data_IF_566275299098
#
_entry.id   IF_566275299098
#
_cell.length_a   1.000
_cell.length_b   1.000
_cell.length_c   1.000
_cell.angle_alpha   90.00
_cell.angle_beta   90.00
_cell.angle_gamma   90.00
#
_symmetry.space_group_name_H-M   'P 1'
#
loop_
_entity.id
_entity.type
_entity.pdbx_description
1 polymer ?
#
# COMPACT_ATOMS: atom_id res chain seq x y z
N UNK A 1 -10.04 -3.20 -1.48
CA UNK A 1 -10.21 -2.72 -2.66
C UNK A 1 -11.46 -2.01 -3.37
N UNK A 2 -12.68 -3.56 -3.03
CA UNK A 2 -13.84 -3.26 -4.20
C UNK A 2 -14.96 -1.84 -3.17
N UNK A 3 -14.75 -1.80 -2.28
CA UNK A 3 -15.65 -0.69 -1.52
C UNK A 3 -15.00 0.83 -2.10
N UNK A 4 -13.46 1.01 -2.03
CA UNK A 4 -13.20 1.87 -3.03
C UNK A 4 -13.16 2.69 -4.52
N UNK A 5 -13.26 1.39 -5.10
CA UNK A 5 -13.59 1.25 -6.35
C UNK A 5 -15.24 2.20 -6.64
N UNK A 6 -16.14 1.25 -5.52
CA UNK A 6 -17.73 1.79 -5.74
C UNK A 6 -17.56 3.26 -5.26
N UNK A 7 -17.13 3.74 -4.29
CA UNK A 7 -16.51 5.47 -3.84
C UNK A 7 -16.38 6.36 -4.93
N UNK A 8 -15.23 5.40 -5.62
CA UNK A 8 -14.76 6.25 -7.02
C UNK A 8 -15.50 6.81 -7.73
N UNK A 9 -16.43 5.41 -8.24
CA UNK A 9 -17.21 5.51 -9.12
C UNK A 9 -18.79 6.18 -9.03
N UNK A 10 -18.87 6.47 -7.77
CA UNK A 10 -20.00 7.06 -6.71
C UNK A 10 -19.57 8.53 -7.36
N UNK A 11 -18.65 8.79 -6.95
CA UNK A 11 -17.80 10.54 -6.86
C UNK A 11 -17.70 11.17 -7.97
N UNK A 12 -17.64 10.06 -9.29
CA UNK A 12 -17.46 10.40 -10.85
C UNK A 12 -19.16 10.68 -11.56
N UNK A 13 -20.02 10.04 -11.03
CA UNK A 13 -21.58 10.07 -10.96
C UNK A 13 -21.61 11.24 -10.64
N UNK A 14 -21.31 11.91 -9.71
CA UNK A 14 -21.64 13.08 -8.98
C UNK A 14 -20.71 14.53 -9.22
N UNK A 15 -20.06 14.12 -10.75
CA UNK A 15 -19.20 14.60 -11.34
C UNK A 15 -18.15 15.50 -10.30
N UNK A 16 -17.65 14.78 -8.93
CA UNK A 16 -16.57 15.44 -7.91
C UNK A 16 -15.21 14.91 -8.72
N UNK A 17 -14.21 15.97 -8.19
CA UNK A 17 -13.19 16.12 -8.58
C UNK A 17 -12.33 15.57 -7.64
N UNK A 18 -13.04 14.77 -6.62
CA UNK A 18 -12.43 14.06 -5.33
C UNK A 18 -11.66 13.04 -5.80
N UNK A 19 -10.41 12.19 -5.42
CA UNK A 19 -9.57 11.11 -5.29
C UNK A 19 -10.02 10.03 -4.11
N UNK A 20 -9.69 9.38 -4.15
CA UNK A 20 -10.23 7.64 -3.98
C UNK A 20 -8.80 7.21 -3.75
N UNK A 21 -8.04 6.88 -2.32
CA UNK A 21 -7.14 6.26 -1.80
C UNK A 21 -6.84 4.94 -0.90
N UNK A 22 -6.49 3.83 -1.78
CA UNK A 22 -6.84 2.42 -1.01
C UNK A 22 -5.25 2.14 -0.43
N UNK A 23 -5.47 2.12 0.82
CA UNK A 23 -4.17 0.98 1.40
C UNK A 23 -4.66 -0.17 1.35
N UNK A 24 -3.27 -0.89 0.60
CA UNK A 24 -4.18 -2.56 0.82
C UNK A 24 -2.62 -3.04 1.43
N UNK A 25 -2.66 -4.54 1.82
CA UNK A 25 -1.37 -5.36 2.17
C UNK A 25 -0.87 -6.09 0.90
N UNK A 26 0.44 -6.54 1.28
CA UNK A 26 0.29 -7.89 -0.27
C UNK A 26 0.22 -8.99 0.28
N UNK A 27 -0.31 -9.58 1.68
CA UNK A 27 -0.99 -10.50 2.07
C UNK A 27 -2.53 -10.56 1.51
N UNK A 28 -3.20 -9.42 1.44
CA UNK A 28 -4.42 -8.70 1.44
C UNK A 28 -5.23 -9.63 0.34
N UNK A 29 -3.69 -9.06 -0.99
CA UNK A 29 -3.56 -9.77 -2.34
C UNK A 29 -3.93 -11.27 -2.51
N UNK A 30 -4.17 -11.76 -2.28
CA UNK A 30 -4.56 -13.17 -1.92
C UNK A 30 -6.02 -13.51 -2.04
N UNK A 31 -6.70 -12.32 -1.77
CA UNK A 31 -7.86 -12.27 -2.01
C UNK A 31 -8.93 -12.73 -3.19
N UNK A 32 -8.98 -13.51 -3.81
CA UNK A 32 -10.02 -12.84 -5.22
C UNK A 32 -10.52 -12.07 -5.23
N UNK A 33 -11.29 -11.51 -3.88
CA UNK A 33 -11.99 -10.17 -4.40
C UNK A 33 -11.49 -8.97 -4.96
N UNK A 34 -10.03 -8.66 -4.72
CA UNK A 34 -8.96 -7.94 -4.96
C UNK A 34 -9.02 -7.49 -6.40
N UNK A 35 -8.79 -8.98 -7.01
CA UNK A 35 -8.47 -9.34 -8.43
C UNK A 35 -9.93 -8.73 -9.35
N UNK A 36 -10.93 -8.91 -8.69
CA UNK A 36 -12.58 -8.52 -9.59
C UNK A 36 -12.31 -7.58 -9.46
N UNK A 37 -12.03 -6.50 -8.69
CA UNK A 37 -11.90 -5.48 -8.39
C UNK A 37 -10.80 -4.59 -9.24
N UNK A 38 -10.10 -5.01 -9.76
CA UNK A 38 -8.60 -4.58 -10.27
C UNK A 38 -9.22 -4.95 -11.75
N UNK A 39 -9.84 -5.69 -12.58
CA UNK A 39 -10.42 -5.83 -13.54
C UNK A 39 -11.32 -4.78 -13.71
N UNK A 40 -12.26 -4.89 -12.65
CA UNK A 40 -13.76 -3.93 -12.88
C UNK A 40 -12.63 -2.06 -13.20
N UNK A 41 -12.12 -1.77 -11.83
CA UNK A 41 -11.41 -0.38 -12.22
C UNK A 41 -10.94 -0.20 -13.31
N UNK A 42 -9.95 -0.88 -14.28
CA UNK A 42 -9.99 -0.74 -15.61
C UNK A 42 -10.99 -0.61 -16.90
N UNK A 43 -12.29 -1.61 -16.72
CA UNK A 43 -13.16 -1.30 -17.25
C UNK A 43 -13.78 -0.33 -16.93
N UNK A 44 -13.81 0.41 -16.18
CA UNK A 44 -14.64 1.78 -15.61
C UNK A 44 -13.49 2.80 -15.73
N UNK A 45 -12.30 2.96 -16.11
CA UNK A 45 -11.49 3.53 -16.33
C UNK A 45 -11.16 4.57 -14.93
N UNK A 46 -11.32 4.24 -13.90
CA UNK A 46 -11.39 4.91 -12.52
C UNK A 46 -10.31 5.48 -12.37
N UNK A 47 -10.19 6.77 -13.20
CA UNK A 47 -9.21 7.26 -12.83
C UNK A 47 -8.45 8.33 -12.12
N UNK A 48 -9.83 7.96 -11.42
CA UNK A 48 -9.55 9.06 -9.52
C UNK A 48 -9.34 7.50 -8.47
N UNK A 49 -9.04 6.83 -8.95
CA UNK A 49 -8.86 5.70 -7.63
C UNK A 49 -7.01 5.04 -7.82
N UNK A 50 -6.63 5.41 -6.94
CA UNK A 50 -5.24 5.09 -6.73
C UNK A 50 -5.16 3.78 -5.63
N UNK A 51 -4.26 2.76 -5.54
CA UNK A 51 -4.40 2.03 -4.89
C UNK A 51 -2.50 1.72 -4.34
N UNK A 52 -2.48 1.97 -3.22
CA UNK A 52 -1.37 1.79 -2.78
C UNK A 52 -1.04 0.71 -2.16
N UNK A 53 0.11 -0.25 -2.73
CA UNK A 53 0.09 -1.68 -1.90
C UNK A 53 1.33 -1.33 -0.77
N UNK A 54 0.72 -1.84 0.59
CA UNK A 54 1.96 -1.63 1.51
C UNK A 54 2.94 -3.13 1.14
N UNK A 55 3.70 -3.01 0.51
CA UNK A 55 4.66 -4.43 -0.06
C UNK A 55 6.30 -4.75 0.72
N UNK A 56 5.78 -4.88 2.35
CA UNK A 56 6.50 -5.73 3.30
C UNK A 56 6.94 -7.18 3.33
N UNK A 57 6.41 -8.04 2.47
CA UNK A 57 6.92 -9.02 2.54
C UNK A 57 6.22 -10.46 3.52
N UNK A 58 5.27 -9.21 4.59
CA UNK A 58 5.02 -10.12 6.09
C UNK A 58 3.37 -10.35 6.33
N UNK A 59 2.95 -11.65 6.21
CA UNK A 59 1.27 -11.78 6.52
C UNK A 59 1.30 -12.10 7.89
N UNK A 60 0.12 -12.51 8.60
CA UNK A 60 -0.82 -12.79 10.20
C UNK A 60 0.49 -13.75 11.14
N UNK A 61 0.69 -14.59 9.91
CA UNK A 61 1.69 -16.16 10.88
C UNK A 61 3.05 -16.13 10.30
N UNK A 62 3.37 -15.83 8.54
CA UNK A 62 4.17 -15.88 8.33
C UNK A 62 4.95 -15.04 7.51
N UNK A 63 5.80 -15.12 6.23
CA UNK A 63 6.26 -14.56 5.33
C UNK A 63 5.09 -14.74 3.86
N UNK A 64 5.02 -13.75 3.11
CA UNK A 64 4.12 -14.14 2.11
C UNK A 64 4.20 -15.22 1.29
N UNK A 65 5.54 -15.24 0.88
CA UNK A 65 6.67 -16.32 -0.06
C UNK A 65 6.48 -17.78 0.84
N UNK A 66 6.02 -17.61 2.02
CA UNK A 66 5.51 -18.93 3.02
C UNK A 66 4.03 -19.24 2.22
N UNK A 67 3.38 -18.95 2.69
CA UNK A 67 1.94 -18.71 2.92
C UNK A 67 1.56 -18.28 1.55
N UNK A 68 1.55 -17.42 0.59
CA UNK A 68 0.29 -17.41 -0.52
C UNK A 68 1.76 -16.38 -1.49
N UNK A 69 3.00 -16.96 -2.15
CA UNK A 69 3.49 -16.38 -3.31
C UNK A 69 2.65 -15.22 -4.11
N UNK A 70 2.92 -13.96 -4.08
CA UNK A 70 2.33 -13.40 -5.64
C UNK A 70 3.29 -13.27 -6.49
N UNK A 71 3.75 -14.33 -7.14
CA UNK A 71 5.02 -13.55 -8.16
C UNK A 71 4.88 -12.23 -9.42
N UNK A 72 5.83 -11.92 -9.58
CA UNK A 72 5.56 -10.79 -10.75
C UNK A 72 4.28 -10.06 -10.62
N UNK A 73 4.49 -9.51 -9.33
CA UNK A 73 3.30 -8.51 -8.95
C UNK A 73 2.92 -7.37 -9.41
N UNK A 74 4.01 -6.55 -9.65
CA UNK A 74 4.03 -5.69 -10.88
C UNK A 74 3.39 -5.60 -12.06
N UNK A 75 3.85 -6.97 -12.87
CA UNK A 75 3.48 -7.30 -14.41
C UNK A 75 1.80 -7.72 -14.22
N UNK A 76 1.10 -8.35 -13.22
CA UNK A 76 0.17 -9.10 -12.90
C UNK A 76 -0.92 -7.32 -13.37
N UNK A 77 -0.49 -6.30 -12.30
CA UNK A 77 -1.31 -5.09 -12.28
C UNK A 77 -1.52 -4.61 -13.97
N UNK A 78 -0.22 -3.85 -14.56
CA UNK A 78 -0.09 -4.22 -15.61
C UNK A 78 -0.73 -4.32 -16.52
N UNK A 79 -0.86 -6.13 -16.64
CA UNK A 79 -1.58 -6.66 -17.19
C UNK A 79 -2.91 -6.68 -17.27
N UNK A 80 -3.57 -6.06 -16.02
CA UNK A 80 -5.11 -5.63 -15.81
C UNK A 80 -5.19 -4.16 -16.44
N UNK A 81 -4.36 -3.38 -16.75
CA UNK A 81 -4.31 -2.26 -17.44
C UNK A 81 -4.19 -1.43 -16.60
N UNK A 82 -3.74 -1.26 -14.96
CA UNK A 82 -3.40 -0.26 -13.97
C UNK A 82 -2.18 0.94 -14.85
N UNK A 83 -2.17 1.83 -14.32
CA UNK A 83 -0.91 2.59 -14.33
C UNK A 83 -0.02 2.20 -12.63
N UNK A 84 1.35 1.78 -13.00
CA UNK A 84 1.79 1.56 -11.88
C UNK A 84 3.18 1.94 -11.59
N UNK A 85 3.20 2.35 -10.46
CA UNK A 85 4.38 3.29 -10.02
C UNK A 85 5.27 2.23 -8.54
N UNK A 86 6.45 1.99 -9.31
CA UNK A 86 6.89 1.70 -8.10
C UNK A 86 8.14 2.29 -7.40
N UNK A 87 8.24 2.55 -5.83
CA UNK A 87 8.76 2.97 -5.22
C UNK A 87 9.54 2.36 -3.55
N UNK A 88 10.24 3.04 -3.29
CA UNK A 88 10.86 3.04 -1.91
C UNK A 88 9.46 3.60 -0.64
N UNK A 89 9.02 2.81 0.07
CA UNK A 89 7.59 3.50 0.72
C UNK A 89 8.07 4.09 1.68
N UNK A 90 9.51 4.59 2.33
CA UNK A 90 9.78 4.62 3.56
C UNK A 90 11.14 5.95 2.85
N UNK A 91 10.71 6.35 1.72
CA UNK A 91 11.57 7.83 0.75
C UNK A 91 10.38 8.55 0.96
N UNK A 92 10.19 9.76 1.22
CA UNK A 92 9.25 10.53 1.58
C UNK A 92 9.00 11.25 0.18
N UNK A 93 10.23 11.67 -0.87
CA UNK A 93 10.41 12.21 -1.74
C UNK A 93 9.62 11.27 -3.06
N UNK A 94 10.20 9.80 -2.72
CA UNK A 94 9.44 8.88 -4.17
C UNK A 94 7.82 8.46 -3.70
N UNK A 95 7.13 8.81 -2.93
CA UNK A 95 5.98 8.99 -2.30
C UNK A 95 4.86 10.22 -2.66
N UNK A 96 5.88 11.55 -2.10
CA UNK A 96 4.78 12.57 -2.86
C UNK A 96 5.05 12.80 -4.41
N UNK A 97 5.77 12.57 -5.10
CA UNK A 97 6.55 11.73 -6.41
C UNK A 97 4.96 11.13 -7.43
N UNK A 98 5.27 9.73 -6.24
CA UNK A 98 4.17 8.93 -7.29
C UNK A 98 2.72 9.26 -7.21
N UNK A 99 2.66 9.72 -5.66
CA UNK A 99 1.36 10.53 -5.42
C UNK A 99 0.58 11.34 -6.99
N UNK A 100 1.54 12.66 -6.98
CA UNK A 100 1.53 13.60 -8.06
C UNK A 100 1.26 12.75 -9.74
N UNK A 101 2.20 11.92 -9.43
CA UNK A 101 2.14 11.18 -10.74
C UNK A 101 0.90 10.48 -11.56
N UNK A 102 0.45 9.63 -9.91
CA UNK A 102 -0.38 9.11 -9.90
C UNK A 102 -2.00 9.82 -10.26
N UNK A 103 -2.18 11.37 -9.46
CA UNK A 103 -3.14 12.37 -10.03
C UNK A 103 -3.01 12.71 -11.32
N UNK A 104 -1.43 12.56 -12.16
CA UNK A 104 -1.91 13.47 -13.01
C UNK A 104 -2.26 12.23 -14.54
N UNK A 105 -2.18 11.13 -13.76
CA UNK A 105 -2.64 9.64 -15.25
C UNK A 105 -4.18 10.13 -14.91
N UNK A 106 -4.97 10.66 -16.27
CA UNK A 106 -6.11 10.22 -15.82
C UNK A 106 -6.30 9.13 -16.75
N UNK A 107 -6.05 8.30 -17.73
CA UNK A 107 -6.82 7.68 -18.71
C UNK A 107 -6.86 5.79 -17.93
N UNK A 108 -7.23 5.86 -16.61
CA UNK A 108 -6.99 5.02 -16.01
C UNK A 108 -6.51 4.79 -14.20
N UNK A 109 -6.89 3.89 -13.60
CA UNK A 109 -6.53 3.46 -12.13
C UNK A 109 -5.54 3.32 -11.60
N UNK A 110 -4.47 3.96 -10.98
CA UNK A 110 -3.08 3.97 -10.20
C UNK A 110 -2.93 2.82 -9.59
N UNK A 111 -1.82 2.29 -9.19
CA UNK A 111 -1.46 1.14 -8.06
C UNK A 111 -0.11 1.41 -8.09
N UNK A 112 0.31 2.05 -7.13
CA UNK A 112 1.46 2.37 -6.13
C UNK A 112 2.18 1.23 -5.26
N UNK A 113 2.85 0.57 -5.99
CA UNK A 113 3.73 -0.62 -5.25
C UNK A 113 5.02 -0.18 -4.40
N UNK A 114 4.77 -0.13 -3.28
CA UNK A 114 5.51 0.78 -1.68
C UNK A 114 6.17 -0.34 -1.28
N UNK A 115 7.56 -0.30 -1.69
CA UNK A 115 8.32 -1.39 -0.80
C UNK A 115 8.84 -1.08 0.31
N UNK A 116 8.13 -1.54 1.55
CA UNK A 116 8.15 -1.32 2.79
C UNK A 116 8.77 -2.48 4.06
N UNK A 117 9.09 -2.17 5.22
CA UNK A 117 9.99 -2.82 6.19
C UNK A 117 8.87 -3.04 7.33
N UNK A 118 7.56 -3.88 7.70
CA UNK A 118 6.78 -4.12 8.64
C UNK A 118 7.26 -3.88 9.98
N UNK A 119 7.03 -3.04 10.50
CA UNK A 119 7.39 -2.57 12.09
C UNK A 119 8.87 -1.44 11.47
N UNK A 120 9.14 -1.35 10.38
CA UNK A 120 9.93 -0.19 10.54
C UNK A 120 10.07 0.82 11.75
N UNK A 121 11.35 1.03 11.96
CA UNK A 121 12.32 1.87 13.07
C UNK A 121 11.93 0.66 14.18
N UNK A 122 11.20 0.17 14.67
CA UNK A 122 11.37 -0.91 15.69
C UNK A 122 11.95 -1.91 15.82
N UNK A 123 13.62 -1.82 16.22
CA UNK A 123 14.21 -3.02 16.18
C UNK A 123 13.55 -4.36 16.04
N UNK A 124 12.90 -4.46 17.45
CA UNK A 124 11.97 -5.78 18.45
C UNK A 124 11.48 -6.36 17.39
N UNK A 125 10.74 -5.28 16.36
CA UNK A 125 9.56 -5.95 15.25
C UNK A 125 10.08 -5.62 13.92
N UNK A 126 10.67 -5.30 13.37
CA UNK A 126 10.90 -5.44 12.02
C UNK A 126 11.04 -6.76 11.63
N UNK A 127 10.32 -6.72 10.20
CA UNK A 127 10.00 -7.56 9.81
C UNK A 127 9.36 -8.93 9.80
N UNK A 128 9.14 -9.34 11.38
CA UNK A 128 8.69 -9.96 11.87
C UNK A 128 7.15 -10.21 11.96
N UNK A 129 6.85 -11.39 11.44
CA UNK A 129 5.25 -11.77 11.35
C UNK A 129 4.83 -11.59 13.02
N UNK A 130 5.23 -12.26 13.96
CA UNK A 130 5.30 -12.00 15.59
C UNK A 130 4.21 -10.80 15.80
N UNK A 131 4.71 -9.63 15.28
CA UNK A 131 4.05 -8.35 15.76
C UNK A 131 3.04 -8.07 14.68
N UNK A 132 2.94 -9.10 14.26
CA UNK A 132 1.27 -8.36 13.19
C UNK A 132 0.83 -8.32 14.30
N UNK A 133 0.48 -8.66 15.41
CA UNK A 133 -0.71 -8.72 16.13
C UNK A 133 -0.53 -8.63 17.87
N UNK A 134 0.68 -8.59 17.95
CA UNK A 134 1.23 -8.73 19.71
C UNK A 134 1.01 -7.49 20.32
N UNK A 135 0.74 -7.50 21.42
CA UNK A 135 1.20 -6.67 22.47
C UNK A 135 2.69 -5.84 22.74
N UNK A 136 2.86 -4.67 22.53
CA UNK A 136 4.35 -4.59 23.34
C UNK A 136 4.33 -4.71 25.09
N UNK A 137 5.30 -5.72 25.18
CA UNK A 137 6.01 -4.91 26.83
C UNK A 137 6.39 -3.64 26.88
N UNK A 138 6.65 -2.98 27.88
CA UNK A 138 6.59 -1.67 28.60
C UNK A 138 8.35 -1.71 28.40
N UNK A 139 9.00 -2.52 28.40
CA UNK A 139 10.65 -2.39 27.70
C UNK A 139 11.36 -2.37 25.95
N UNK A 140 9.39 -3.09 25.09
CA UNK A 140 9.91 -2.47 23.75
C UNK A 140 9.34 -1.28 23.25
N UNK A 141 8.15 -1.00 24.31
CA UNK A 141 7.38 0.47 24.08
C UNK A 141 8.30 1.54 24.14
N UNK A 142 9.15 1.38 25.67
CA UNK A 142 10.45 2.49 25.78
C UNK A 142 11.57 2.67 24.16
N UNK A 143 11.86 1.44 24.02
CA UNK A 143 12.26 1.47 22.85
C UNK A 143 11.61 2.01 21.46
N UNK A 144 10.66 1.19 21.41
CA UNK A 144 9.57 2.11 20.15
C UNK A 144 9.28 3.66 20.20
N UNK A 145 9.48 4.17 21.64
CA UNK A 145 9.14 5.63 21.52
C UNK A 145 10.83 6.39 21.32
N UNK A 146 11.28 5.82 21.79
CA UNK A 146 12.77 6.39 21.47
C UNK A 146 12.95 6.09 20.33
N UNK A 147 12.73 5.57 19.18
CA UNK A 147 13.26 5.29 17.79
C UNK A 147 11.99 6.76 16.77
N UNK A 148 10.75 6.73 17.41
CA UNK A 148 9.73 7.92 17.17
C UNK A 148 10.63 8.95 17.44
N UNK A 149 11.24 9.15 18.32
CA UNK A 149 11.51 10.40 18.89
C UNK A 149 13.02 10.56 18.05
N UNK A 150 13.75 9.77 17.43
CA UNK A 150 14.90 10.16 16.58
C UNK A 150 14.68 10.53 15.19
N UNK A 151 13.43 9.75 14.62
CA UNK A 151 13.05 9.81 13.36
C UNK A 151 12.25 11.06 13.34
N UNK A 152 11.64 11.79 14.31
CA UNK A 152 11.54 13.26 14.49
C UNK A 152 12.79 14.68 14.63
N UNK A 153 13.43 13.92 14.70
CA UNK A 153 14.53 14.64 14.89
C UNK A 153 15.57 14.96 14.04
N UNK A 154 15.60 13.68 12.88
CA UNK A 154 15.80 13.64 11.11
C UNK A 154 15.23 14.60 10.78
N UNK A 155 13.38 14.42 10.55
CA UNK A 155 12.86 15.24 9.69
C UNK A 155 12.88 16.62 10.10
N UNK A 156 13.30 17.51 11.40
CA UNK A 156 13.40 18.61 11.95
C UNK A 156 14.95 19.40 11.53
N UNK A 157 15.68 17.86 11.31
CA UNK A 157 16.94 18.53 10.87
C UNK A 157 17.57 19.20 9.59
#
# INVERSE_FOLDING_TARGET
LSVSLGVALGLRLDESDSRVYAILGDGELAEGQIWEAVMAANVYKASNLTAIIDWNGVQATSTTAEIFPIENLVEKWKAFGWNVIEIDGHDMVQVLEALDAAKAYTDGPTAIMAHTVKGKCFPFAEGKAKYHNAAMSEQEYEIAWQCIENMKKEVEA
#
